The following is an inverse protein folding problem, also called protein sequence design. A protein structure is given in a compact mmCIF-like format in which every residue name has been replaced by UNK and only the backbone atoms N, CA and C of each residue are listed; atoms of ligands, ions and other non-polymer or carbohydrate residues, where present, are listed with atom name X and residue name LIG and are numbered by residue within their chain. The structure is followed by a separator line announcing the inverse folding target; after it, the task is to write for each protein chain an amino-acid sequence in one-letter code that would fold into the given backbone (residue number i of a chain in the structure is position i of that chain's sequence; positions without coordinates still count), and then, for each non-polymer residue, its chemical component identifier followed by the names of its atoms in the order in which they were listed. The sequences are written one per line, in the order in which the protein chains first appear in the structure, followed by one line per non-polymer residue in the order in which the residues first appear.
data_IF_402378410384
#
_entry.id   IF_402378410384
#
_cell.length_a   1.000
_cell.length_b   1.000
_cell.length_c   1.000
_cell.angle_alpha   90.00
_cell.angle_beta   90.00
_cell.angle_gamma   90.00
#
_symmetry.space_group_name_H-M   'P 1'
#
loop_
_entity.id
_entity.type
_entity.pdbx_description
1 polymer ?
#
# COMPACT_ATOMS: atom_id res chain seq x y z
N UNK A 1 28.04 -1.59 -17.46
CA UNK A 1 27.11 -0.82 -16.55
C UNK A 1 26.63 -1.84 -15.63
N UNK A 2 27.10 -0.96 -14.44
CA UNK A 2 26.54 -2.53 -13.30
C UNK A 2 24.95 -1.66 -13.24
N UNK A 3 23.91 -2.57 -13.16
CA UNK A 3 22.76 -2.44 -13.19
C UNK A 3 22.21 -2.60 -11.86
N UNK A 4 21.25 -1.63 -10.99
CA UNK A 4 20.62 -1.76 -9.83
C UNK A 4 20.08 -2.63 -10.02
N UNK A 5 20.30 -4.18 -8.94
CA UNK A 5 19.36 -5.06 -9.15
C UNK A 5 18.08 -4.76 -8.34
N UNK A 6 17.89 -4.01 -7.20
CA UNK A 6 16.56 -3.44 -5.97
C UNK A 6 15.71 -2.30 -7.51
N UNK A 7 16.29 -1.31 -7.69
CA UNK A 7 16.00 -0.96 -9.18
C UNK A 7 14.91 -1.24 -10.11
N UNK A 8 15.32 -2.60 -10.76
CA UNK A 8 14.51 -3.55 -11.56
C UNK A 8 13.59 -4.11 -11.13
N UNK A 9 13.67 -4.65 -9.77
CA UNK A 9 12.60 -5.25 -8.80
C UNK A 9 11.74 -4.39 -8.54
N UNK A 10 11.77 -2.71 -8.44
CA UNK A 10 11.18 -1.90 -8.15
C UNK A 10 10.24 -1.66 -9.40
N UNK A 11 10.86 -2.03 -10.42
CA UNK A 11 9.87 -1.11 -11.51
C UNK A 11 8.70 -2.61 -11.66
N UNK A 12 10.16 -3.80 -12.24
CA UNK A 12 9.06 -4.54 -12.79
C UNK A 12 7.81 -4.97 -11.63
N UNK A 13 7.85 -4.56 -10.10
CA UNK A 13 6.74 -4.53 -9.39
C UNK A 13 5.85 -3.51 -9.81
N UNK A 14 6.13 -2.33 -10.40
CA UNK A 14 5.32 -1.16 -10.53
C UNK A 14 4.61 -1.59 -11.44
N UNK A 15 5.60 -1.81 -12.92
CA UNK A 15 4.82 -2.41 -14.05
C UNK A 15 3.87 -3.43 -13.77
N UNK A 16 3.91 -4.51 -12.93
CA UNK A 16 2.63 -5.60 -12.93
C UNK A 16 1.85 -4.43 -12.52
N UNK A 17 1.97 -3.70 -11.24
CA UNK A 17 0.88 -3.35 -10.19
C UNK A 17 0.22 -2.35 -11.47
N UNK A 18 0.25 -1.42 -12.48
CA UNK A 18 0.06 -1.16 -13.44
C UNK A 18 -1.03 -1.75 -14.25
N UNK A 19 -0.44 -2.81 -15.16
CA UNK A 19 -0.56 -3.67 -15.78
C UNK A 19 -2.36 -4.50 -14.93
N UNK A 20 -2.01 -4.86 -13.64
CA UNK A 20 -3.27 -5.66 -12.95
C UNK A 20 -4.32 -4.35 -12.74
N UNK A 21 -4.03 -3.05 -12.54
CA UNK A 21 -5.09 -1.68 -12.51
C UNK A 21 -5.93 -1.38 -13.96
N UNK A 22 -4.72 -2.01 -15.19
CA UNK A 22 -5.35 -1.68 -16.12
C UNK A 22 -6.45 -2.45 -17.01
N UNK A 23 -6.10 -4.62 -16.44
CA UNK A 23 -6.61 -5.88 -16.96
C UNK A 23 -7.26 -6.60 -16.14
N UNK A 24 -7.56 -5.88 -14.65
CA UNK A 24 -7.49 -6.72 -13.42
C UNK A 24 -7.28 -7.69 -13.08
N UNK A 25 -7.04 -8.69 -13.93
CA UNK A 25 -6.12 -9.99 -14.13
C UNK A 25 -4.64 -10.03 -15.19
N UNK A 26 -3.79 -10.23 -14.81
CA UNK A 26 -2.42 -10.35 -15.92
C UNK A 26 -2.43 -11.98 -16.00
N UNK A 27 -2.88 -12.49 -17.24
CA UNK A 27 -2.80 -13.47 -17.21
C UNK A 27 -2.22 -13.62 -19.35
N UNK A 28 -1.81 -14.50 -19.97
CA UNK A 28 -1.03 -15.02 -20.81
C UNK A 28 -2.71 -14.66 -21.90
N UNK A 29 -3.80 -14.40 -21.79
CA UNK A 29 -4.67 -13.88 -22.23
C UNK A 29 -4.63 -12.29 -22.72
N UNK A 30 -4.36 -11.94 -21.58
CA UNK A 30 -4.78 -10.70 -20.66
C UNK A 30 -3.24 -9.72 -22.02
N UNK A 31 -2.09 -10.46 -21.76
CA UNK A 31 -1.02 -9.86 -22.59
C UNK A 31 -0.98 -10.07 -24.31
N UNK A 32 -2.22 -11.02 -24.77
CA UNK A 32 -1.90 -11.64 -25.92
C UNK A 32 -3.65 -10.51 -26.86
N UNK A 33 -4.13 -10.17 -26.05
CA UNK A 33 -5.75 -9.48 -26.37
C UNK A 33 -5.21 -8.03 -26.21
N UNK A 34 -4.53 -7.29 -25.25
CA UNK A 34 -4.33 -6.15 -25.33
C UNK A 34 -2.72 -5.96 -25.80
N UNK A 35 -2.33 -6.52 -26.49
CA UNK A 35 -0.59 -5.93 -26.68
C UNK A 35 -0.71 -5.03 -27.41
N UNK A 36 -1.54 -3.93 -28.12
CA UNK A 36 -1.13 -2.70 -28.27
C UNK A 36 -0.86 -1.51 -27.06
N UNK A 37 -2.26 -1.63 -25.81
CA UNK A 37 -2.13 -0.93 -24.83
C UNK A 37 -0.56 -0.99 -24.26
N UNK A 38 -0.32 -2.69 -24.19
CA UNK A 38 0.68 -2.90 -23.78
C UNK A 38 1.91 -2.23 -24.17
N UNK A 39 2.07 -2.08 -25.20
CA UNK A 39 3.19 -1.53 -25.99
C UNK A 39 3.09 0.06 -25.38
N UNK A 40 2.33 0.91 -25.74
CA UNK A 40 2.05 2.36 -25.45
C UNK A 40 2.26 2.21 -23.77
N UNK A 41 2.06 1.60 -22.86
CA UNK A 41 2.46 1.82 -21.60
C UNK A 41 3.78 1.48 -21.39
N UNK A 42 4.29 0.29 -21.91
CA UNK A 42 6.09 -0.12 -21.95
C UNK A 42 6.57 1.39 -22.00
N UNK A 43 6.17 1.69 -23.27
CA UNK A 43 7.11 3.31 -24.03
C UNK A 43 6.63 4.26 -22.99
N UNK A 44 5.72 4.56 -22.26
CA UNK A 44 5.49 5.50 -20.86
C UNK A 44 6.15 5.27 -20.30
N UNK A 45 5.98 4.22 -19.44
CA UNK A 45 6.85 3.77 -18.35
C UNK A 45 7.82 4.12 -18.32
N UNK A 46 8.99 3.55 -19.02
CA UNK A 46 10.03 3.45 -18.77
C UNK A 46 11.32 4.07 -20.14
N UNK A 47 11.56 4.62 -20.31
CA UNK A 47 12.68 5.41 -21.63
C UNK A 47 13.95 5.31 -20.96
N UNK A 48 14.77 4.56 -21.98
CA UNK A 48 16.66 4.15 -21.95
C UNK A 48 16.64 3.66 -20.59
N UNK A 49 15.84 2.91 -19.73
CA UNK A 49 15.83 2.25 -18.45
C UNK A 49 15.91 2.58 -17.53
N UNK A 50 15.41 4.25 -17.77
CA UNK A 50 14.72 4.97 -16.88
C UNK A 50 13.09 4.97 -16.64
N UNK A 51 12.38 4.57 -15.81
CA UNK A 51 11.11 5.03 -15.65
C UNK A 51 10.73 6.47 -15.58
N UNK A 52 9.43 6.89 -15.80
CA UNK A 52 8.94 7.84 -16.52
C UNK A 52 7.81 7.99 -15.41
N UNK A 53 6.62 7.73 -15.98
CA UNK A 53 5.00 7.97 -15.05
C UNK A 53 5.01 6.55 -14.85
N UNK A 54 4.75 5.97 -13.31
CA UNK A 54 4.53 4.63 -12.92
C UNK A 54 3.04 4.67 -12.39
N UNK A 55 2.13 5.99 -11.92
CA UNK A 55 1.18 6.08 -11.71
C UNK A 55 0.10 5.73 -12.77
N UNK A 56 -0.40 4.26 -12.50
CA UNK A 56 -1.50 4.19 -13.58
C UNK A 56 -2.80 5.49 -13.88
N UNK A 57 -3.57 5.80 -12.96
CA UNK A 57 -4.68 6.61 -12.62
C UNK A 57 -4.43 7.76 -13.39
N UNK A 58 -3.14 8.04 -13.77
CA UNK A 58 -2.68 9.35 -14.66
C UNK A 58 -2.41 8.41 -15.85
N UNK A 59 -2.07 7.71 -16.05
CA UNK A 59 -2.18 7.30 -17.20
C UNK A 59 -3.12 6.58 -17.94
N UNK A 60 -3.94 6.38 -17.46
CA UNK A 60 -5.86 6.17 -17.87
C UNK A 60 -5.90 7.70 -18.72
N UNK A 61 -5.86 8.92 -17.93
CA UNK A 61 -6.03 9.98 -18.55
C UNK A 61 -5.73 9.67 -20.11
N UNK A 62 -4.96 9.51 -20.59
CA UNK A 62 -4.23 9.79 -21.70
C UNK A 62 -3.78 8.04 -22.54
N UNK A 63 -4.06 7.18 -21.75
CA UNK A 63 -3.62 5.63 -22.62
C UNK A 63 -4.37 5.31 -22.23
N UNK A 64 -6.07 5.01 -23.10
CA UNK A 64 -7.07 4.78 -23.00
C UNK A 64 -7.23 3.09 -24.00
N UNK A 65 -7.78 2.10 -23.24
CA UNK A 65 -8.12 0.91 -23.74
C UNK A 65 -9.33 1.60 -25.27
N UNK A 66 -10.37 2.13 -25.21
CA UNK A 66 -10.95 2.72 -26.18
C UNK A 66 -10.08 3.66 -26.98
N UNK A 67 -10.43 2.58 -28.19
CA UNK A 67 -10.25 3.76 -29.74
C UNK A 67 -10.98 4.72 -29.86
N UNK A 68 -10.72 5.93 -29.33
CA UNK A 68 -10.63 7.42 -29.73
C UNK A 68 -10.86 7.15 -31.23
N UNK A 69 -12.03 7.32 -31.69
CA UNK A 69 -12.56 8.11 -32.67
C UNK A 69 -11.31 8.93 -32.97
N UNK A 70 -10.45 9.51 -34.42
CA UNK A 70 -9.80 10.51 -34.45
C UNK A 70 -10.73 11.79 -34.48
N UNK A 71 -10.68 12.34 -33.09
CA UNK A 71 -11.15 13.64 -32.80
C UNK A 71 -9.35 14.07 -32.98
N UNK A 72 -8.92 14.81 -34.21
CA UNK A 72 -7.69 15.87 -34.63
C UNK A 72 -7.29 16.82 -32.97
N UNK A 73 -7.58 16.18 -31.74
CA UNK A 73 -6.99 16.87 -30.21
C UNK A 73 -6.17 15.79 -30.36
N UNK A 74 -4.80 16.27 -30.19
CA UNK A 74 -3.22 15.47 -29.81
C UNK A 74 -3.73 15.11 -28.08
N UNK A 75 -3.81 13.88 -27.52
CA UNK A 75 -3.93 13.32 -26.74
C UNK A 75 -3.07 14.16 -25.67
N UNK A 76 -3.44 15.76 -25.05
CA UNK A 76 -2.79 16.48 -24.36
C UNK A 76 -2.12 15.80 -23.26
N UNK A 77 -1.24 15.06 -23.21
CA UNK A 77 -0.34 14.80 -21.91
C UNK A 77 -0.89 15.77 -20.49
N UNK A 78 -1.12 14.87 -19.55
CA UNK A 78 -2.02 15.88 -18.42
C UNK A 78 -0.66 16.67 -17.89
N UNK A 79 -0.78 17.95 -17.58
CA UNK A 79 0.00 18.76 -16.52
C UNK A 79 0.40 18.21 -15.40
N UNK A 80 -0.24 17.00 -15.01
CA UNK A 80 -0.06 16.19 -13.33
C UNK A 80 1.30 15.20 -13.91
N UNK A 81 1.61 14.78 -15.52
CA UNK A 81 2.93 14.22 -15.77
C UNK A 81 4.22 15.10 -15.04
N UNK A 82 3.77 15.82 -15.40
CA UNK A 82 5.49 17.47 -15.45
C UNK A 82 5.55 17.71 -14.06
N UNK A 83 4.22 17.94 -12.93
CA UNK A 83 3.99 18.85 -11.49
C UNK A 83 4.78 18.15 -10.62
N UNK A 84 5.10 18.74 -9.49
CA UNK A 84 5.60 18.10 -8.38
C UNK A 84 4.76 17.19 -7.77
N UNK A 85 3.30 17.20 -8.21
CA UNK A 85 2.11 16.47 -7.09
C UNK A 85 1.91 15.66 -8.52
N UNK A 86 2.63 14.29 -8.68
CA UNK A 86 2.45 13.55 -9.80
C UNK A 86 1.37 12.43 -9.79
N UNK A 87 0.73 12.52 -8.06
CA UNK A 87 -0.72 11.71 -8.11
C UNK A 87 -1.85 11.82 -8.87
N UNK A 88 -1.89 13.66 -8.64
CA UNK A 88 -3.67 13.71 -8.19
C UNK A 88 -3.35 14.88 -9.46
N UNK A 89 -4.68 14.76 -10.16
CA UNK A 89 -5.14 15.24 -11.32
C UNK A 89 -5.88 16.97 -10.35
N UNK A 90 -5.76 17.68 -11.35
CA UNK A 90 -6.66 18.85 -10.72
C UNK A 90 -8.35 19.49 -11.35
N UNK A 91 -8.93 19.79 -11.11
CA UNK A 91 -9.93 19.96 -11.24
C UNK A 91 -10.87 18.90 -11.11
N UNK A 92 -10.59 17.55 -10.11
CA UNK A 92 -11.55 16.68 -9.43
C UNK A 92 -12.71 17.26 -8.91
N UNK A 93 -14.26 17.05 -9.04
CA UNK A 93 -15.33 17.36 -8.26
C UNK A 93 -15.82 16.36 -7.92
N UNK A 94 -16.40 16.42 -6.60
CA UNK A 94 -17.45 15.33 -5.92
C UNK A 94 -18.95 15.99 -5.76
N UNK A 95 -19.77 15.61 -5.87
CA UNK A 95 -20.87 16.44 -5.15
C UNK A 95 -21.21 16.12 -3.56
N UNK A 96 -19.89 14.94 -3.52
CA UNK A 96 -20.33 14.81 -1.47
C UNK A 96 -18.60 14.46 -1.39
N UNK A 97 -17.86 15.51 -0.48
CA UNK A 97 -16.05 15.17 -0.23
C UNK A 97 -16.49 14.26 0.98
N UNK A 98 -15.79 12.91 0.84
CA UNK A 98 -15.54 12.09 1.78
C UNK A 98 -14.41 11.22 1.57
N UNK A 99 -13.75 10.76 3.02
CA UNK A 99 -12.60 9.91 2.78
C UNK A 99 -13.23 9.03 3.84
N UNK A 100 -12.70 7.89 3.12
CA UNK A 100 -12.65 6.37 4.19
C UNK A 100 -11.39 6.23 4.48
N UNK A 101 -11.15 5.78 5.79
CA UNK A 101 -9.87 4.94 6.58
C UNK A 101 -10.03 3.71 6.85
N UNK A 102 -9.21 2.82 6.36
CA UNK A 102 -9.28 1.34 6.63
C UNK A 102 -8.15 0.94 7.55
N UNK A 103 -7.69 0.82 8.86
CA UNK A 103 -6.56 0.49 9.53
C UNK A 103 -6.51 -0.74 9.41
N UNK A 104 -5.65 -1.84 9.04
CA UNK A 104 -5.77 -2.94 8.72
C UNK A 104 -4.31 -3.67 9.59
N UNK A 105 -4.32 -4.49 10.24
CA UNK A 105 -3.36 -4.70 11.02
C UNK A 105 -3.44 -6.61 10.88
N UNK A 106 -2.00 -7.17 10.55
CA UNK A 106 -1.71 -8.27 10.40
C UNK A 106 -1.22 -8.95 11.63
N UNK A 107 -1.60 -9.81 12.66
CA UNK A 107 -0.60 -10.07 13.72
C UNK A 107 0.20 -11.55 13.32
N UNK A 108 1.69 -11.77 13.35
CA UNK A 108 2.37 -12.06 12.97
C UNK A 108 2.80 -13.15 13.83
N UNK A 109 2.62 -14.24 14.75
CA UNK A 109 2.63 -15.27 15.34
C UNK A 109 3.69 -16.45 15.53
N UNK A 110 4.69 -16.93 15.69
CA UNK A 110 5.22 -18.30 15.91
C UNK A 110 5.92 -18.28 17.19
N UNK A 111 5.23 -19.07 17.32
CA UNK A 111 4.99 -20.52 18.62
C UNK A 111 5.93 -21.51 18.76
N UNK A 112 6.99 -22.08 19.81
CA UNK A 112 7.53 -23.22 19.05
C UNK A 112 6.87 -24.64 19.85
N UNK A 113 7.07 -26.13 19.94
CA UNK A 113 6.82 -26.99 20.63
C UNK A 113 6.05 -26.79 21.78
N UNK A 114 7.24 -26.17 22.85
CA UNK A 114 6.79 -25.72 23.98
C UNK A 114 5.49 -24.47 24.54
N UNK A 115 5.10 -24.11 23.32
CA UNK A 115 4.13 -23.12 23.80
C UNK A 115 4.43 -21.86 23.86
N UNK A 116 5.90 -21.69 23.54
CA UNK A 116 6.35 -20.48 23.87
C UNK A 116 6.54 -19.56 22.79
N UNK A 117 6.03 -17.95 22.49
CA UNK A 117 6.19 -17.18 21.36
C UNK A 117 7.62 -17.05 21.10
N UNK A 118 8.19 -17.03 20.12
CA UNK A 118 9.34 -16.88 19.34
C UNK A 118 9.28 -15.32 18.57
N UNK A 119 8.04 -15.08 18.21
CA UNK A 119 8.28 -14.17 17.15
C UNK A 119 6.61 -13.33 17.79
N UNK A 120 6.32 -12.64 17.76
CA UNK A 120 5.23 -11.37 17.71
C UNK A 120 5.34 -9.90 17.31
N UNK A 121 4.84 -10.19 15.86
CA UNK A 121 4.58 -8.46 15.29
C UNK A 121 3.66 -8.33 14.93
N UNK A 122 3.14 -6.89 14.54
CA UNK A 122 2.53 -6.24 13.80
C UNK A 122 2.76 -5.75 12.96
N UNK A 123 2.06 -6.23 12.06
CA UNK A 123 2.02 -5.12 10.69
C UNK A 123 0.97 -4.83 10.68
N UNK A 124 0.77 -3.25 10.13
CA UNK A 124 -0.43 -2.40 9.91
C UNK A 124 -0.09 -1.82 8.41
N UNK A 125 -1.02 -1.45 7.84
CA UNK A 125 -1.62 -0.67 6.82
C UNK A 125 -2.87 -0.21 6.89
N UNK A 126 -2.45 1.31 6.78
CA UNK A 126 -3.72 2.69 6.38
C UNK A 126 -3.83 2.66 4.68
N UNK A 127 -5.00 2.01 4.50
CA UNK A 127 -5.83 2.46 3.63
C UNK A 127 -7.04 3.93 3.15
N UNK A 128 -6.63 3.95 2.73
CA UNK A 128 -7.62 5.66 1.85
C UNK A 128 -8.38 5.50 0.96
N UNK A 129 -9.17 5.45 0.88
CA UNK A 129 -10.87 5.85 -0.21
C UNK A 129 -11.05 7.45 -0.02
N UNK A 130 -10.73 8.02 -0.96
CA UNK A 130 -10.52 9.89 -0.85
C UNK A 130 -11.24 9.96 -2.00
N UNK A 131 -12.81 10.77 -1.92
CA UNK A 131 -13.39 11.37 -2.75
C UNK A 131 -13.46 12.97 -2.59
N UNK A 132 -12.49 13.85 -3.04
CA UNK A 132 -12.10 15.38 -2.28
C UNK A 132 -11.84 16.19 -3.67
N UNK A 133 -13.00 17.15 -3.30
CA UNK A 133 -12.97 17.99 -4.71
C UNK A 133 -11.90 18.82 -4.05
N UNK A 134 -11.09 18.79 -5.53
CA UNK A 134 -9.60 19.87 -5.90
C UNK A 134 -8.45 19.58 -5.53
N UNK A 135 -7.23 20.06 -4.65
CA UNK A 135 -6.10 19.44 -4.32
C UNK A 135 -5.98 20.34 -3.14
N UNK A 136 -6.71 18.98 -1.97
CA UNK A 136 -6.83 19.08 -0.36
C UNK A 136 -5.42 18.92 0.03
N UNK A 137 -4.81 19.66 0.94
CA UNK A 137 -3.90 18.95 2.08
C UNK A 137 -4.38 18.41 2.75
N UNK A 138 -4.08 17.30 3.61
CA UNK A 138 -4.53 16.38 4.21
C UNK A 138 -3.36 16.45 5.51
N UNK A 139 -3.70 15.77 6.90
CA UNK A 139 -3.37 15.80 7.87
C UNK A 139 -3.84 14.64 8.91
N UNK A 140 -2.52 13.63 8.89
CA UNK A 140 -3.17 12.24 9.60
C UNK A 140 -2.66 12.55 11.03
N UNK A 141 -2.90 12.68 12.22
CA UNK A 141 -2.27 12.37 13.50
C UNK A 141 -2.64 10.77 14.13
N UNK A 142 -1.55 10.28 14.59
CA UNK A 142 -1.74 8.85 14.74
C UNK A 142 -1.04 9.01 16.41
N UNK A 143 -1.53 8.09 17.63
CA UNK A 143 -1.45 8.19 18.71
C UNK A 143 0.52 7.82 18.98
N UNK A 144 1.37 7.94 18.03
CA UNK A 144 2.90 7.81 17.92
C UNK A 144 3.06 8.46 19.27
N UNK A 145 3.57 7.42 20.36
CA UNK A 145 4.19 7.75 21.20
C UNK A 145 5.53 8.61 21.06
N UNK A 146 6.54 8.80 19.59
CA UNK A 146 7.42 9.80 19.94
C UNK A 146 6.37 11.25 19.78
N UNK A 147 5.76 11.35 19.42
CA UNK A 147 4.83 12.84 19.04
C UNK A 147 4.10 13.38 20.38
N UNK A 148 3.75 12.24 21.38
CA UNK A 148 3.44 12.49 22.57
C UNK A 148 4.49 12.91 23.38
N UNK A 149 5.75 12.12 23.52
CA UNK A 149 6.64 12.56 24.43
C UNK A 149 7.23 13.75 23.95
N UNK A 150 7.07 14.96 22.72
CA UNK A 150 7.48 15.68 22.72
C UNK A 150 6.50 16.91 22.87
N UNK A 151 4.94 16.46 22.73
CA UNK A 151 4.36 17.68 22.70
C UNK A 151 4.12 17.36 24.52
N UNK A 152 4.50 16.89 25.72
CA UNK A 152 4.44 16.79 26.73
C UNK A 152 3.12 15.93 27.59
N UNK A 153 2.43 14.68 26.69
CA UNK A 153 1.51 14.17 26.73
C UNK A 153 1.27 12.75 27.13
N UNK A 154 2.29 12.24 27.99
CA UNK A 154 2.85 11.29 28.25
C UNK A 154 1.89 10.32 29.30
N UNK A 155 0.40 10.55 29.15
CA UNK A 155 -0.53 9.97 30.17
C UNK A 155 -1.16 9.16 29.41
N UNK A 156 -1.11 9.13 28.13
CA UNK A 156 -2.33 8.65 27.10
C UNK A 156 -1.05 7.09 26.93
N UNK A 157 -2.59 6.13 26.71
CA UNK A 157 -2.00 5.25 25.70
C UNK A 157 -1.37 5.04 24.17
N UNK A 158 -0.20 5.20 23.82
CA UNK A 158 0.76 5.32 22.93
C UNK A 158 1.12 4.45 21.76
N UNK A 159 1.35 4.58 20.96
CA UNK A 159 2.07 3.29 19.83
C UNK A 159 3.19 3.30 19.34
N UNK A 160 4.31 2.95 19.56
CA UNK A 160 5.47 2.86 19.33
C UNK A 160 5.95 2.29 18.15
N UNK A 161 5.82 3.20 16.88
CA UNK A 161 5.81 2.64 15.65
C UNK A 161 7.46 2.65 15.15
N UNK A 162 8.01 0.82 15.17
CA UNK A 162 9.64 0.93 14.51
C UNK A 162 9.97 1.15 13.47
N UNK A 163 8.85 1.25 12.32
CA UNK A 163 9.64 1.13 11.04
C UNK A 163 7.88 1.61 10.18
N UNK A 164 8.19 2.55 9.45
CA UNK A 164 6.95 3.14 8.99
C UNK A 164 7.69 3.56 7.41
N UNK A 165 6.71 3.11 6.57
CA UNK A 165 6.80 3.23 5.36
C UNK A 165 5.45 4.46 4.68
N UNK A 166 6.12 5.55 3.85
CA UNK A 166 4.76 6.16 3.43
C UNK A 166 4.74 6.04 1.49
N UNK A 167 3.47 6.49 1.47
CA UNK A 167 2.95 6.75 -0.21
C UNK A 167 4.16 7.97 -0.31
N UNK A 168 4.21 8.05 -1.80
CA UNK A 168 5.50 9.32 -2.20
C UNK A 168 4.32 10.60 -1.63
N UNK A 169 3.05 10.76 -1.66
CA UNK A 169 2.10 11.96 -1.30
C UNK A 169 2.72 12.64 -0.14
N UNK A 170 3.26 11.57 1.12
CA UNK A 170 3.82 12.14 2.19
C UNK A 170 4.93 13.06 1.91
N UNK A 171 4.54 14.10 2.71
CA UNK A 171 6.15 15.07 2.90
C UNK A 171 6.85 14.39 3.91
N UNK A 172 7.92 13.54 3.99
CA UNK A 172 8.63 13.25 4.75
C UNK A 172 9.37 14.02 5.68
N UNK A 173 9.71 15.04 5.22
CA UNK A 173 10.90 16.43 5.84
C UNK A 173 9.55 16.96 6.99
N UNK A 174 8.26 16.95 6.81
CA UNK A 174 7.66 17.21 7.82
C UNK A 174 7.27 16.15 8.74
N UNK A 175 7.63 14.61 8.57
CA UNK A 175 7.20 14.04 9.39
C UNK A 175 8.70 13.90 10.15
N UNK A 176 9.63 14.11 9.58
CA UNK A 176 11.10 14.18 10.47
C UNK A 176 11.26 15.20 11.61
N UNK A 177 10.53 16.48 11.26
CA UNK A 177 10.32 17.42 12.32
C UNK A 177 9.75 17.49 12.96
N UNK A 178 8.35 16.88 12.85
CA UNK A 178 7.55 17.53 14.21
C UNK A 178 6.42 15.78 14.07
N UNK A 179 6.47 15.00 13.28
CA UNK A 179 5.57 13.37 13.67
C UNK A 179 4.71 13.91 12.76
N UNK A 180 3.85 14.87 12.01
CA UNK A 180 3.35 15.30 11.32
C UNK A 180 3.33 14.69 9.72
N UNK A 181 2.09 13.71 9.61
CA UNK A 181 1.77 13.29 8.21
C UNK A 181 0.96 14.35 7.72
N UNK A 182 1.91 14.78 6.45
CA UNK A 182 0.81 15.55 5.90
C UNK A 182 0.97 15.27 4.28
N UNK A 183 0.01 15.51 3.35
CA UNK A 183 -0.21 14.84 1.65
C UNK A 183 -1.00 15.38 1.30
N UNK A 184 -1.23 15.82 -0.13
CA UNK A 184 -2.67 15.36 -0.93
C UNK A 184 -2.52 14.28 -1.59
N UNK A 185 -3.59 13.62 -1.09
CA UNK A 185 -4.11 12.30 -1.26
C UNK A 185 -4.20 12.30 -3.16
N UNK A 186 -3.81 10.87 -3.39
CA UNK A 186 -4.18 10.20 -5.15
C UNK A 186 -5.68 10.37 -4.52
N UNK A 187 -6.78 10.21 -6.21
CA UNK A 187 -7.81 9.69 -5.47
C UNK A 187 -8.44 8.59 -6.10
N UNK A 188 -9.38 8.74 -5.13
CA UNK A 188 -10.11 7.03 -4.79
C UNK A 188 -9.24 6.35 -3.78
N UNK A 189 -8.97 4.60 -3.99
CA UNK A 189 -8.51 4.15 -3.30
C UNK A 189 -6.91 4.01 -3.56
N UNK A 190 -6.43 4.18 -1.95
CA UNK A 190 -4.90 4.10 -2.41
C UNK A 190 -4.08 3.54 -0.99
N UNK A 191 -2.94 2.85 -0.63
CA UNK A 191 -1.79 2.60 0.67
C UNK A 191 -1.47 4.11 0.56
N UNK A 192 -1.68 4.93 2.17
CA UNK A 192 -1.30 5.65 2.61
C UNK A 192 -0.05 5.45 2.94
N UNK A 193 -0.14 4.39 4.17
CA UNK A 193 1.39 3.83 4.91
C UNK A 193 1.34 2.43 5.32
N UNK A 194 1.96 1.83 5.83
CA UNK A 194 2.66 0.47 6.58
C UNK A 194 3.42 0.59 7.70
N UNK A 195 3.16 0.35 8.71
CA UNK A 195 4.01 0.18 9.99
C UNK A 195 4.11 -1.10 10.82
N UNK A 196 5.29 -1.36 11.41
CA UNK A 196 5.50 -2.01 11.90
C UNK A 196 5.57 -2.01 13.59
N UNK A 197 4.93 -2.93 14.27
CA UNK A 197 5.19 -2.75 16.07
C UNK A 197 5.42 -3.96 16.47
N UNK A 198 7.28 -3.82 17.32
CA UNK A 198 7.00 -5.25 17.86
C UNK A 198 6.45 -5.18 19.21
N UNK A 199 5.21 -5.60 19.58
CA UNK A 199 4.45 -5.91 20.88
C UNK A 199 4.18 -7.61 20.75
N UNK A 200 4.80 -7.59 21.88
CA UNK A 200 4.64 -8.54 22.96
C UNK A 200 2.76 -8.75 22.77
N UNK A 201 2.21 -9.00 21.98
CA UNK A 201 0.55 -9.56 22.15
C UNK A 201 0.62 -10.56 22.64
N UNK A 202 -0.72 -10.95 23.79
CA UNK A 202 -0.98 -12.01 24.01
C UNK A 202 -1.86 -12.42 22.84
N UNK A 203 -1.70 -13.63 22.18
CA UNK A 203 -2.64 -14.27 21.06
C UNK A 203 -3.97 -13.95 21.12
N UNK A 204 -4.55 -13.54 19.92
CA UNK A 204 -6.17 -13.13 19.46
C UNK A 204 -6.61 -14.47 20.03
N UNK A 205 -6.19 -15.81 19.39
CA UNK A 205 -6.50 -17.09 19.48
C UNK A 205 -5.30 -17.83 20.03
N UNK A 206 -5.34 -19.11 20.73
CA UNK A 206 -4.37 -19.69 21.36
C UNK A 206 -4.89 -21.40 21.11
N UNK A 207 -4.18 -21.68 20.32
CA UNK A 207 -4.24 -22.86 20.24
C UNK A 207 -3.16 -23.49 20.88
N UNK A 208 -3.77 -25.15 21.15
CA UNK A 208 -2.91 -26.25 21.89
C UNK A 208 -3.83 -27.11 21.08
N UNK A 209 -2.19 -27.42 20.33
CA UNK A 209 -2.93 -29.31 20.10
C UNK A 209 -1.89 -30.08 20.56
N UNK A 210 -2.43 -31.39 21.16
CA UNK A 210 -1.98 -32.65 21.37
C UNK A 210 -2.28 -33.65 20.72
N UNK A 211 -0.64 -34.32 20.07
CA UNK A 211 -0.64 -35.58 19.28
C UNK A 211 -0.25 -36.72 19.98
N UNK A 212 -1.04 -38.09 19.59
CA UNK A 212 -1.08 -39.28 19.74
C UNK A 212 -0.89 -39.99 19.17
N UNK A 213 0.22 -40.72 18.84
CA UNK A 213 0.77 -41.21 17.86
C UNK A 213 0.55 -42.59 18.19
N UNK A 214 0.00 -43.40 17.55
CA UNK A 214 -0.33 -45.10 18.15
C UNK A 214 0.36 -45.90 17.23
N UNK A 215 1.71 -46.10 17.05
CA UNK A 215 2.61 -47.05 15.87
C UNK A 215 1.78 -48.02 15.19
N UNK A 216 1.47 -48.38 14.44
CA UNK A 216 1.02 -49.01 12.90
C UNK A 216 -0.62 -48.88 13.08
N UNK A 217 -1.19 -47.99 13.76
CA UNK A 217 -2.75 -47.60 14.16
C UNK A 217 -3.20 -46.72 13.48
N UNK A 218 -2.63 -45.67 14.66
CA UNK A 218 -3.82 -44.20 14.02
C UNK A 218 -2.96 -43.50 14.81
N UNK A 219 -3.37 -41.91 14.45
CA UNK A 219 -3.00 -40.94 15.04
C UNK A 219 -4.39 -40.02 15.76
N UNK A 220 -3.98 -39.34 16.69
CA UNK A 220 -5.26 -38.59 17.40
C UNK A 220 -4.58 -37.83 17.49
N UNK A 221 -5.41 -36.41 17.26
CA UNK A 221 -4.92 -35.30 17.11
C UNK A 221 -6.00 -34.66 17.85
N UNK A 222 -5.85 -33.81 19.51
CA UNK A 222 -6.87 -33.21 19.97
C UNK A 222 -6.69 -31.48 20.11
N UNK A 223 -7.10 -31.14 19.77
CA UNK A 223 -7.12 -29.47 19.60
C UNK A 223 -7.82 -28.87 20.37
N UNK A 224 -7.67 -28.27 21.18
CA UNK A 224 -8.17 -27.00 22.12
C UNK A 224 -7.87 -25.10 21.24
N UNK A 225 -8.71 -24.97 21.07
CA UNK A 225 -8.78 -23.38 20.45
C UNK A 225 -9.66 -22.50 21.51
N UNK A 226 -8.76 -21.41 22.28
CA UNK A 226 -9.41 -20.92 22.86
C UNK A 226 -8.95 -19.20 22.70
N UNK A 227 -10.37 -18.62 22.51
CA UNK A 227 -10.33 -17.45 21.67
C UNK A 227 -9.78 -16.25 23.37
N UNK A 228 -9.53 -14.87 22.81
CA UNK A 228 -8.75 -14.07 23.75
C UNK A 228 -9.80 -13.50 24.69
N UNK A 229 -10.39 -13.78 25.95
CA UNK A 229 -11.60 -13.74 26.61
C UNK A 229 -11.33 -14.03 27.69
#
# INVERSE_FOLDING_TARGET
MSASAVFILDVKGKTVEVFSEYFKELEEESIRDNFVIIYELLDELMDFGFPQTTDSKILQEYITQQGNKLETGKSRVPPTVTNAVSWRSEGIKYKKNEVFIDVIESVNLLVNANGSVLLSEIVGTIKLKVFLSGMPELRLGLNDRVLFELTGRSKNKSVELEDVKFHQCVRLSRFDNDRTISFIPPDGDFELMSYRLSTQVKPLIWIESVIEKFSHSRVEIMVKVRPWG
#
